data_IF_081838362241
#
_entry.id   IF_081838362241
#
_cell.length_a   1.000
_cell.length_b   1.000
_cell.length_c   1.000
_cell.angle_alpha   90.00
_cell.angle_beta   90.00
_cell.angle_gamma   90.00
#
_symmetry.space_group_name_H-M   'P 1'
#
loop_
_entity.id
_entity.type
_entity.pdbx_description
1 polymer ?
#
# COMPACT_ATOMS: atom_id res chain seq x y z
N UNK A 1 15.04 5.66 16.21
CA UNK A 1 14.28 6.36 15.06
C UNK A 1 14.85 7.34 14.04
N UNK A 2 15.08 7.20 12.75
CA UNK A 2 15.89 8.14 12.13
C UNK A 2 14.85 9.42 11.63
N UNK A 3 14.89 10.58 12.37
CA UNK A 3 14.50 11.79 12.53
C UNK A 3 14.82 11.84 10.42
N UNK A 4 13.64 11.33 9.99
CA UNK A 4 12.65 11.58 8.61
C UNK A 4 13.11 12.96 8.27
N UNK A 5 13.29 13.76 7.20
CA UNK A 5 13.30 15.16 7.10
C UNK A 5 12.18 15.37 6.58
N UNK A 6 10.79 16.32 6.94
CA UNK A 6 9.77 16.34 6.17
C UNK A 6 10.17 17.64 5.27
N UNK A 7 9.22 17.04 4.15
CA UNK A 7 9.16 18.55 2.79
C UNK A 7 7.38 18.31 2.86
N UNK A 8 7.10 19.53 2.55
CA UNK A 8 6.54 20.47 2.42
C UNK A 8 5.50 19.86 0.78
N UNK A 9 4.48 18.70 0.77
CA UNK A 9 4.12 18.37 -0.39
C UNK A 9 3.00 19.18 -0.57
N UNK A 10 2.56 19.28 -2.16
CA UNK A 10 1.36 19.64 -2.27
C UNK A 10 0.36 17.99 -2.49
N UNK A 11 -0.45 18.17 -1.61
CA UNK A 11 -1.20 16.72 -1.39
C UNK A 11 -2.31 17.00 -2.35
N UNK A 12 -2.34 15.48 -3.51
CA UNK A 12 -3.44 15.26 -4.69
C UNK A 12 -4.59 15.63 -4.16
N UNK A 13 -5.60 16.10 -4.82
CA UNK A 13 -6.94 16.13 -4.71
C UNK A 13 -7.04 14.85 -5.70
N UNK A 14 -8.04 14.00 -5.70
CA UNK A 14 -8.55 12.59 -6.25
C UNK A 14 -9.91 12.78 -5.84
N UNK A 15 -10.09 12.68 -7.11
CA UNK A 15 -12.25 13.15 -7.75
C UNK A 15 -12.71 14.35 -7.44
N UNK A 16 -13.80 14.14 -7.34
CA UNK A 16 -15.12 15.34 -6.80
C UNK A 16 -14.77 16.11 -5.74
N UNK A 17 -14.56 16.68 -5.11
CA UNK A 17 -14.05 17.80 -3.94
C UNK A 17 -16.06 17.42 -2.99
N UNK A 18 -16.63 17.71 -3.79
CA UNK A 18 -18.12 17.45 -2.98
C UNK A 18 -18.26 16.19 -2.82
N UNK A 19 -17.68 15.34 -2.89
CA UNK A 19 -18.01 13.82 -2.78
C UNK A 19 -16.69 13.24 -1.86
N UNK A 20 -16.50 11.74 -1.22
CA UNK A 20 -15.49 11.44 0.08
C UNK A 20 -14.15 11.78 -1.05
N UNK A 21 -13.62 12.36 -0.15
CA UNK A 21 -12.17 11.97 -0.28
C UNK A 21 -11.68 12.16 0.97
N UNK A 22 -10.02 11.23 0.85
CA UNK A 22 -8.97 11.29 2.20
C UNK A 22 -7.73 11.09 1.48
N UNK A 23 -7.00 11.64 2.39
CA UNK A 23 -5.26 11.18 2.26
C UNK A 23 -5.03 10.66 3.59
N UNK A 24 -3.99 9.52 3.78
CA UNK A 24 -3.68 9.17 4.44
C UNK A 24 -1.28 8.85 4.18
N UNK A 25 -1.22 9.17 5.48
CA UNK A 25 0.73 8.73 5.39
C UNK A 25 0.30 7.70 5.41
N UNK A 26 0.65 5.95 4.97
CA UNK A 26 0.62 4.92 5.96
C UNK A 26 1.88 4.57 6.54
N UNK A 27 1.77 3.71 7.05
CA UNK A 27 2.74 3.41 7.94
C UNK A 27 2.52 1.68 7.67
N UNK A 28 1.54 1.00 8.09
CA UNK A 28 1.01 -0.17 7.75
C UNK A 28 0.37 -0.93 7.09
N UNK A 29 -0.16 -2.05 7.07
CA UNK A 29 -0.80 -2.92 5.99
C UNK A 29 -1.88 -3.94 6.80
N UNK A 30 -2.78 -3.70 7.41
CA UNK A 30 -3.85 -4.93 8.09
C UNK A 30 -4.17 -5.99 6.80
N UNK A 31 -4.08 -6.68 6.35
CA UNK A 31 -3.92 -7.52 5.66
C UNK A 31 -5.68 -8.54 5.47
N UNK A 32 -6.23 -8.53 6.88
CA UNK A 32 -7.32 -9.27 7.12
C UNK A 32 -8.41 -8.24 7.21
N UNK A 33 -8.03 -6.98 6.59
CA UNK A 33 -9.45 -6.44 6.04
C UNK A 33 -9.46 -5.79 4.44
N UNK A 34 -10.45 -5.73 3.73
CA UNK A 34 -10.69 -5.57 2.44
C UNK A 34 -11.06 -3.93 1.86
N UNK A 35 -10.97 -3.10 3.04
CA UNK A 35 -11.78 -1.58 2.64
C UNK A 35 -10.34 -0.99 2.48
N UNK A 36 -10.47 0.42 2.87
CA UNK A 36 -9.94 1.44 2.87
C UNK A 36 -8.97 1.62 4.67
N UNK A 37 -10.06 0.83 5.26
CA UNK A 37 -9.48 0.66 6.60
C UNK A 37 -8.34 -0.45 6.65
N UNK A 38 -7.60 -0.94 5.83
CA UNK A 38 -7.24 -1.76 5.84
C UNK A 38 -5.44 -0.88 5.73
N UNK A 39 -5.47 0.00 5.67
CA UNK A 39 -4.15 1.16 5.26
C UNK A 39 -4.03 2.12 6.86
N UNK A 40 -3.24 2.02 7.64
CA UNK A 40 -3.10 2.75 8.94
C UNK A 40 -1.88 3.35 8.76
N UNK A 41 -2.33 4.40 9.46
CA UNK A 41 -1.41 5.76 9.57
C UNK A 41 -2.07 6.87 9.73
N UNK A 42 -1.29 7.92 9.83
CA UNK A 42 -1.96 9.49 10.21
C UNK A 42 -2.73 9.78 8.76
N UNK A 43 -3.52 10.65 9.69
CA UNK A 43 -4.49 11.37 7.66
C UNK A 43 -4.05 12.69 7.96
N UNK A 44 -3.90 12.84 6.64
CA UNK A 44 -3.65 14.36 5.98
C UNK A 44 -4.68 15.09 5.28
N UNK A 45 -4.48 16.44 5.17
CA UNK A 45 -5.72 16.61 4.15
C UNK A 45 -5.34 16.58 2.61
N UNK A 46 -6.37 16.19 1.91
CA UNK A 46 -6.08 16.10 0.09
C UNK A 46 -6.07 17.78 0.00
N UNK A 47 -5.91 18.22 -1.25
CA UNK A 47 -5.87 19.40 -2.03
C UNK A 47 -5.08 20.23 -1.34
N UNK A 48 -4.25 20.42 -0.30
CA UNK A 48 -3.59 21.19 -0.04
C UNK A 48 -2.21 21.03 0.58
N UNK A 49 -1.44 21.91 0.64
CA UNK A 49 0.41 21.39 1.15
C UNK A 49 0.49 21.29 2.58
N UNK A 50 0.92 20.01 2.43
CA UNK A 50 1.25 19.41 3.69
C UNK A 50 2.67 18.69 4.10
N UNK A 51 2.87 19.02 5.25
CA UNK A 51 4.37 18.56 5.92
C UNK A 51 4.42 16.84 5.76
N UNK A 52 5.22 16.25 4.96
CA UNK A 52 5.34 14.93 5.38
C UNK A 52 6.82 14.50 5.49
N UNK A 53 6.90 13.50 5.99
CA UNK A 53 8.52 12.59 5.87
C UNK A 53 8.79 12.09 4.42
N UNK A 54 10.16 12.04 4.12
CA UNK A 54 10.55 11.94 2.55
C UNK A 54 10.39 10.22 3.07
N UNK A 55 10.07 9.85 1.65
CA UNK A 55 9.89 8.35 1.58
C UNK A 55 9.01 7.63 2.15
N UNK A 56 7.76 8.40 2.34
CA UNK A 56 6.62 7.99 2.94
C UNK A 56 5.90 7.75 1.71
N UNK A 57 4.83 6.63 2.09
CA UNK A 57 3.67 6.07 1.16
C UNK A 57 2.97 6.83 0.95
N UNK A 58 2.19 7.66 0.56
CA UNK A 58 0.77 8.63 0.55
C UNK A 58 -0.02 8.20 -0.32
N UNK A 59 -0.83 7.57 0.63
CA UNK A 59 -2.78 6.78 -0.09
C UNK A 59 -4.01 8.19 -0.04
N UNK A 60 -4.25 8.55 -1.18
CA UNK A 60 -4.73 9.54 -1.92
C UNK A 60 -6.10 8.69 -2.08
N UNK A 61 -7.49 8.98 -1.59
CA UNK A 61 -8.44 8.42 -2.19
C UNK A 61 -9.40 9.70 -1.79
N UNK A 62 -10.15 9.44 -3.32
CA UNK A 62 -11.53 9.79 -3.27
C UNK A 62 -12.36 9.46 -4.63
N UNK A 63 -13.63 10.04 -4.65
CA UNK A 63 -14.58 9.81 -5.30
C UNK A 63 -15.19 10.58 -6.73
N UNK A 64 -15.44 9.79 -7.69
CA UNK A 64 -16.19 10.55 -9.00
C UNK A 64 -17.58 10.47 -8.74
N UNK A 65 -18.46 11.14 -10.27
CA UNK A 65 -19.68 10.87 -11.07
C UNK A 65 -20.60 11.54 -9.85
N UNK A 66 -21.98 11.28 -9.78
CA UNK A 66 -22.70 11.52 -9.00
C UNK A 66 -22.88 11.26 -7.53
N UNK A 67 -23.61 12.04 -6.76
CA UNK A 67 -23.99 11.50 -5.52
C UNK A 67 -24.38 10.36 -5.06
N UNK A 68 -25.60 9.95 -6.21
CA UNK A 68 -26.17 8.92 -6.03
C UNK A 68 -25.33 7.34 -6.70
N UNK A 69 -24.21 8.03 -7.17
CA UNK A 69 -23.41 6.54 -7.86
C UNK A 69 -22.01 6.81 -7.37
N UNK A 70 -21.13 6.78 -6.77
CA UNK A 70 -19.88 7.59 -6.38
C UNK A 70 -19.09 6.33 -6.71
N UNK A 71 -18.17 6.80 -7.89
CA UNK A 71 -16.96 5.79 -7.81
C UNK A 71 -15.67 6.09 -7.22
N UNK A 72 -15.34 5.01 -6.69
CA UNK A 72 -13.90 4.76 -5.96
C UNK A 72 -12.75 4.78 -7.09
N UNK A 73 -11.92 6.05 -6.65
CA UNK A 73 -10.74 6.13 -7.17
C UNK A 73 -9.43 6.33 -6.15
N UNK A 74 -8.44 5.66 -6.12
CA UNK A 74 -7.38 5.80 -5.40
C UNK A 74 -5.80 5.57 -6.04
N UNK A 75 -4.99 6.98 -5.27
CA UNK A 75 -3.44 6.84 -5.88
C UNK A 75 -2.81 6.81 -4.72
N UNK A 76 -1.84 5.80 -5.04
CA UNK A 76 -0.44 5.67 -4.03
C UNK A 76 0.41 6.33 -4.89
N UNK A 77 1.31 7.15 -3.81
CA UNK A 77 2.42 7.99 -4.17
C UNK A 77 3.61 7.85 -3.28
N UNK A 78 4.89 7.43 -3.78
CA UNK A 78 6.10 7.74 -2.76
C UNK A 78 6.41 9.37 -2.86
N UNK A 79 6.62 9.92 -1.30
CA UNK A 79 7.15 11.31 -1.64
C UNK A 79 8.97 11.13 -1.42
N UNK A 80 9.16 12.19 -2.26
CA UNK A 80 10.29 12.37 -2.89
C UNK A 80 11.23 13.65 -1.88
N UNK A 81 12.29 13.36 -1.63
CA UNK A 81 13.16 14.68 -0.83
C UNK A 81 13.09 15.90 -1.24
N UNK A 82 12.72 16.00 -2.52
CA UNK A 82 12.68 17.75 -3.29
C UNK A 82 11.23 17.96 -3.18
N UNK A 83 10.42 17.40 -2.13
CA UNK A 83 8.88 17.63 -1.95
C UNK A 83 7.76 17.33 -3.84
N UNK A 84 8.38 16.45 -4.62
CA UNK A 84 7.83 16.03 -5.68
C UNK A 84 7.29 14.65 -4.87
N UNK A 85 5.70 13.93 -6.08
CA UNK A 85 5.18 13.07 -5.84
C UNK A 85 5.91 12.01 -6.72
N UNK A 86 6.23 10.18 -6.42
CA UNK A 86 6.20 9.61 -7.55
C UNK A 86 4.85 8.65 -7.64
N UNK A 87 3.96 8.70 -8.85
CA UNK A 87 2.55 7.78 -8.39
C UNK A 87 3.39 6.18 -8.72
N UNK A 88 3.06 5.48 -7.83
CA UNK A 88 3.30 4.51 -7.32
C UNK A 88 2.38 3.09 -8.39
N UNK A 89 1.00 3.77 -8.36
CA UNK A 89 0.17 3.06 -8.49
C UNK A 89 -1.48 3.74 -8.35
N UNK A 90 -2.87 3.76 -9.29
CA UNK A 90 -3.96 3.54 -9.12
C UNK A 90 -4.95 2.56 -8.99
N UNK A 91 -6.27 2.63 -8.64
CA UNK A 91 -7.12 1.69 -8.55
C UNK A 91 -8.42 1.93 -8.79
N UNK A 92 -9.35 1.39 -9.43
CA UNK A 92 -10.68 2.66 -9.71
C UNK A 92 -11.97 1.45 -9.32
N UNK A 93 -13.04 1.56 -9.07
CA UNK A 93 -14.30 0.95 -8.62
C UNK A 93 -14.38 0.02 -6.96
N UNK A 94 -15.06 -0.74 -6.87
CA UNK A 94 -15.45 -1.28 -5.45
C UNK A 94 -14.30 -1.96 -4.80
N UNK A 95 -13.35 -3.03 -5.81
CA UNK A 95 -12.11 -3.72 -5.78
C UNK A 95 -10.62 -3.12 -5.16
N UNK A 96 -10.60 -1.40 -5.25
CA UNK A 96 -9.75 -0.31 -5.41
C UNK A 96 -8.76 -1.53 -4.32
N UNK A 97 -9.21 -1.42 -2.87
CA UNK A 97 -8.12 -1.66 -1.82
C UNK A 97 -7.86 -2.93 -2.07
N UNK A 98 -8.16 -3.91 -2.44
CA UNK A 98 -7.10 -5.26 -2.49
C UNK A 98 -6.52 -4.85 -3.55
N UNK A 99 -6.73 -3.92 -4.77
CA UNK A 99 -5.78 -3.85 -6.63
C UNK A 99 -4.84 -3.34 -5.83
N UNK A 100 -4.82 -1.74 -4.93
CA UNK A 100 -3.84 -1.05 -4.20
C UNK A 100 -3.23 -2.04 -3.39
N UNK A 101 -3.19 -3.04 -2.98
CA UNK A 101 -2.50 -3.53 -1.58
C UNK A 101 -1.41 -3.67 -1.90
N UNK A 102 -0.98 -4.90 -2.68
CA UNK A 102 0.43 -5.10 -3.15
C UNK A 102 1.48 -4.20 -3.54
N UNK A 103 1.10 -2.89 -4.34
CA UNK A 103 1.66 -1.53 -4.68
C UNK A 103 2.05 -1.03 -3.25
N UNK A 104 1.19 -0.68 -2.16
CA UNK A 104 1.53 -0.40 -0.57
C UNK A 104 2.43 -1.05 -0.11
N UNK A 105 2.33 -2.68 -0.25
CA UNK A 105 3.08 -3.34 0.49
C UNK A 105 4.60 -3.63 0.02
N UNK A 106 4.75 -3.43 -1.04
CA UNK A 106 5.98 -2.96 -2.13
C UNK A 106 6.83 -2.07 -1.37
N UNK A 107 5.47 -0.59 -1.53
CA UNK A 107 6.14 0.99 -1.12
C UNK A 107 6.88 0.72 0.24
N UNK A 108 6.17 -0.33 1.22
CA UNK A 108 6.57 0.16 2.62
C UNK A 108 7.51 -0.90 3.06
N UNK A 109 8.40 -2.35 1.71
CA UNK A 109 9.36 -2.89 2.27
C UNK A 109 9.04 -3.53 3.20
N UNK A 110 7.78 -3.98 2.66
CA UNK A 110 7.47 -4.87 3.69
C UNK A 110 7.22 -6.10 3.05
N UNK A 111 8.49 -7.22 3.81
CA UNK A 111 9.19 -8.40 3.24
C UNK A 111 7.65 -9.43 3.40
N UNK A 112 7.13 -10.39 2.68
CA UNK A 112 6.80 -11.43 2.85
C UNK A 112 6.76 -11.99 3.92
N UNK A 113 5.77 -11.88 4.77
CA UNK A 113 6.35 -13.30 6.32
C UNK A 113 7.06 -14.34 5.39
N UNK A 114 7.92 -14.51 5.90
CA UNK A 114 8.78 -15.89 5.46
C UNK A 114 8.32 -16.60 7.11
N UNK A 115 7.97 -17.96 6.74
CA UNK A 115 7.71 -18.78 7.62
C UNK A 115 9.24 -19.03 7.72
N UNK A 116 9.31 -19.20 9.04
CA UNK A 116 10.67 -19.49 9.84
C UNK A 116 10.78 -21.51 9.38
N UNK A 117 11.83 -21.93 8.33
CA UNK A 117 11.13 -22.78 8.56
C UNK A 117 13.03 -23.16 9.11
N UNK A 118 13.90 -23.02 8.92
CA UNK A 118 15.21 -23.01 10.20
C UNK A 118 15.42 -24.43 10.79
N UNK A 119 14.05 -24.70 11.66
CA UNK A 119 13.65 -25.92 11.98
C UNK A 119 13.49 -27.34 11.01
N UNK A 120 12.71 -27.39 9.97
CA UNK A 120 12.63 -28.38 9.01
C UNK A 120 13.85 -28.28 8.02
N UNK A 121 14.28 -29.59 8.12
CA UNK A 121 15.61 -29.79 7.29
C UNK A 121 15.01 -29.87 5.70
N UNK A 122 15.95 -29.77 4.77
CA UNK A 122 15.51 -30.00 3.58
C UNK A 122 14.76 -31.02 2.88
N UNK A 123 15.69 -32.20 3.31
CA UNK A 123 15.08 -33.36 3.15
C UNK A 123 13.24 -33.77 3.85
N UNK A 124 13.24 -33.21 4.52
CA UNK A 124 11.82 -33.20 5.46
C UNK A 124 10.91 -32.32 4.33
N UNK A 125 11.27 -31.24 4.21
CA UNK A 125 10.90 -29.86 3.30
C UNK A 125 10.31 -30.72 1.80
N UNK A 126 11.21 -31.32 1.33
CA UNK A 126 11.23 -32.07 0.21
C UNK A 126 10.65 -33.18 0.01
N UNK A 127 10.15 -34.08 1.03
CA UNK A 127 9.47 -34.76 0.91
C UNK A 127 7.59 -34.42 1.28
N UNK A 128 7.67 -33.42 1.11
CA UNK A 128 6.27 -33.03 1.91
C UNK A 128 5.79 -32.54 0.49
N UNK A 129 6.81 -31.49 0.00
CA UNK A 129 6.51 -30.90 -1.48
C UNK A 129 6.12 -31.98 -2.30
N UNK A 130 7.21 -33.28 -2.80
CA UNK A 130 6.55 -34.56 -2.94
C UNK A 130 5.28 -34.71 -3.30
N UNK A 131 4.88 -35.06 -1.69
CA UNK A 131 3.84 -35.81 -1.04
C UNK A 131 2.59 -35.14 -1.41
N UNK A 132 2.81 -33.73 -1.84
CA UNK A 132 1.79 -32.78 -2.63
C UNK A 132 1.61 -32.56 -3.93
N UNK A 133 2.25 -33.40 -4.67
CA UNK A 133 2.53 -33.05 -6.34
C UNK A 133 3.28 -32.38 -6.28
N UNK A 134 4.33 -31.82 -5.92
CA UNK A 134 5.34 -30.70 -6.47
C UNK A 134 6.79 -31.59 -6.62
N UNK A 135 6.89 -31.25 -7.80
CA UNK A 135 8.27 -31.60 -8.54
C UNK A 135 9.50 -30.54 -7.54
N UNK A 136 10.36 -31.07 -6.61
CA UNK A 136 11.55 -30.26 -6.04
C UNK A 136 12.96 -31.13 -6.89
N UNK A 137 13.94 -30.41 -7.21
CA UNK A 137 15.09 -30.06 -7.76
C UNK A 137 15.72 -29.66 -6.11
N UNK A 138 16.68 -31.19 -6.00
CA UNK A 138 18.12 -30.76 -4.68
C UNK A 138 18.85 -30.11 -4.97
N UNK A 139 19.17 -29.08 -4.18
CA UNK A 139 20.06 -27.78 -4.18
C UNK A 139 22.19 -28.97 -4.56
N UNK A 140 22.13 -27.56 -4.98
CA UNK A 140 23.16 -28.19 -6.20
C UNK A 140 24.72 -27.55 -4.75
#
# INVERSE_FOLDING_TARGET
>A
MTDRITVAVEVPLVGDERLKNWAKVVESVDSSRASGWAFEGPFVAPGGIQDVPTGSVLLVYGEKGSRGNPQPHARVYRVNGDATLTLEGEAKGRAWARTIRDVVERCLDMEPVRVDLSGVSDETLAAELIARGWSVEPPR
#
